data_IF_536296932815
#
_entry.id   IF_536296932815
#
_cell.length_a   1.000
_cell.length_b   1.000
_cell.length_c   1.000
_cell.angle_alpha   90.00
_cell.angle_beta   90.00
_cell.angle_gamma   90.00
#
_symmetry.space_group_name_H-M   'P 1'
#
loop_
_entity.id
_entity.type
_entity.pdbx_description
1 polymer ?
#
# COMPACT_ATOMS: atom_id res chain seq x y z
N UNK A 1 4.47 24.25 -15.70
CA UNK A 1 3.41 25.01 -15.13
C UNK A 1 3.94 25.61 -13.92
N UNK A 2 4.45 26.44 -13.29
CA UNK A 2 5.10 27.07 -11.78
C UNK A 2 3.62 27.54 -11.00
N UNK A 3 2.59 27.92 -11.97
CA UNK A 3 1.87 28.21 -10.95
C UNK A 3 0.84 27.04 -10.02
N UNK A 4 0.56 25.91 -10.81
CA UNK A 4 -0.12 24.79 -10.25
C UNK A 4 0.89 23.79 -8.68
N UNK A 5 1.95 24.26 -8.74
CA UNK A 5 2.62 23.62 -7.63
C UNK A 5 2.42 24.47 -6.62
N UNK A 6 2.22 25.69 -7.04
CA UNK A 6 2.52 27.07 -5.60
C UNK A 6 0.64 27.01 -5.22
N UNK A 7 -0.27 26.33 -6.25
CA UNK A 7 -1.25 25.99 -5.45
C UNK A 7 -1.48 24.62 -4.56
N UNK A 8 -0.91 24.04 -5.35
CA UNK A 8 -1.02 22.89 -4.54
C UNK A 8 -0.30 22.93 -3.18
N UNK A 9 0.31 23.45 -3.21
CA UNK A 9 1.02 23.82 -1.87
C UNK A 9 0.63 25.05 -0.27
N UNK A 10 -0.44 25.91 -1.43
CA UNK A 10 -1.12 26.32 -0.32
C UNK A 10 -2.11 26.02 -0.14
N UNK A 11 -3.03 25.06 -1.14
CA UNK A 11 -4.08 24.36 -0.64
C UNK A 11 -3.32 22.98 0.52
N UNK A 12 -2.11 22.58 0.55
CA UNK A 12 -1.47 21.45 1.84
C UNK A 12 -1.69 21.88 2.69
N UNK A 13 -0.97 23.36 2.53
CA UNK A 13 -0.60 24.53 3.87
C UNK A 13 -2.36 24.34 5.03
N UNK A 14 -3.08 25.22 4.39
CA UNK A 14 -4.20 25.72 4.43
C UNK A 14 -5.07 24.13 4.48
N UNK A 15 -5.27 23.53 4.33
CA UNK A 15 -6.08 21.85 4.56
C UNK A 15 -5.79 21.69 5.84
N UNK A 16 -7.29 21.90 6.50
CA UNK A 16 -7.60 21.66 8.01
C UNK A 16 -7.54 20.10 8.27
N UNK A 17 -6.90 20.25 9.18
CA UNK A 17 -6.28 18.61 9.46
C UNK A 17 -7.37 18.08 10.57
N UNK A 18 -8.35 19.07 10.69
CA UNK A 18 -9.30 17.98 11.68
C UNK A 18 -10.86 17.29 11.41
N UNK A 19 -10.09 17.43 10.02
CA UNK A 19 -10.87 16.45 8.96
C UNK A 19 -10.81 15.28 8.66
N UNK A 20 -9.23 14.75 9.34
CA UNK A 20 -9.16 13.27 9.34
C UNK A 20 -9.23 13.37 11.03
N UNK A 21 -9.20 11.66 11.13
CA UNK A 21 -9.44 11.46 12.56
C UNK A 21 -8.12 10.91 12.92
N UNK A 22 -7.11 10.97 13.64
CA UNK A 22 -6.15 10.45 14.37
C UNK A 22 -5.64 8.93 13.74
N UNK A 23 -4.76 8.68 13.42
CA UNK A 23 -4.37 6.97 12.84
C UNK A 23 -4.92 6.19 13.32
N UNK A 24 -4.01 5.83 14.50
CA UNK A 24 -4.58 5.03 15.73
C UNK A 24 -6.74 4.94 16.35
N UNK A 25 -6.89 5.69 15.94
CA UNK A 25 -8.28 6.10 16.52
C UNK A 25 -9.13 5.65 15.15
N UNK A 26 -8.88 5.25 14.40
CA UNK A 26 -9.39 5.20 13.04
C UNK A 26 -9.11 3.78 12.66
N UNK A 27 -7.59 3.90 12.74
CA UNK A 27 -7.22 1.80 13.06
C UNK A 27 -8.00 1.10 13.91
N UNK A 28 -8.03 1.47 15.65
CA UNK A 28 -9.22 0.71 16.59
C UNK A 28 -10.65 0.64 16.12
N UNK A 29 -11.23 2.30 15.22
CA UNK A 29 -12.20 1.90 15.10
C UNK A 29 -12.83 0.41 13.94
N UNK A 30 -12.39 0.47 12.93
CA UNK A 30 -12.03 -0.54 12.05
C UNK A 30 -12.06 -1.67 12.11
N UNK A 31 -10.83 -1.75 13.29
CA UNK A 31 -11.01 -3.39 14.15
C UNK A 31 -11.92 -4.17 15.28
N UNK A 32 -13.00 -2.72 15.62
CA UNK A 32 -14.25 -2.53 16.17
C UNK A 32 -15.47 -3.36 15.27
N UNK A 33 -15.16 -3.03 14.24
CA UNK A 33 -16.26 -3.29 13.03
C UNK A 33 -16.00 -4.34 12.26
N UNK A 34 -14.99 -5.35 12.75
CA UNK A 34 -14.57 -6.70 12.66
C UNK A 34 -13.64 -6.20 11.01
N UNK A 35 -13.71 -5.03 10.76
CA UNK A 35 -12.51 -4.28 9.49
C UNK A 35 -11.46 -4.92 9.40
N UNK A 36 -10.19 -4.98 8.82
CA UNK A 36 -9.03 -4.68 8.23
C UNK A 36 -8.47 -3.40 7.87
N UNK A 37 -7.35 -3.26 8.53
CA UNK A 37 -6.39 -2.21 8.18
C UNK A 37 -5.09 -2.44 7.22
N UNK A 38 -4.87 -1.77 6.26
CA UNK A 38 -3.46 -1.97 5.09
C UNK A 38 -3.01 -0.83 4.80
N UNK A 39 -1.89 -0.13 5.56
CA UNK A 39 -1.34 0.77 5.01
C UNK A 39 -0.49 1.09 3.48
N UNK A 40 -1.19 1.45 2.90
CA UNK A 40 -0.70 2.56 1.26
C UNK A 40 0.44 2.62 1.23
N UNK A 41 1.21 2.41 0.04
CA UNK A 41 2.64 3.11 -0.28
C UNK A 41 3.14 3.81 0.82
N UNK A 42 3.74 2.51 1.86
CA UNK A 42 4.51 2.56 2.98
C UNK A 42 5.85 3.11 3.27
N UNK A 43 6.49 3.64 1.72
CA UNK A 43 7.30 4.44 1.25
C UNK A 43 7.36 5.91 1.80
N UNK A 44 6.23 6.30 1.81
CA UNK A 44 5.63 7.64 2.50
C UNK A 44 5.82 7.74 4.34
N UNK A 45 5.78 6.16 4.29
CA UNK A 45 4.83 6.36 6.02
C UNK A 45 5.84 5.18 6.78
N UNK A 46 7.35 5.22 6.39
CA UNK A 46 8.14 4.45 7.09
C UNK A 46 8.22 4.81 8.87
N UNK A 47 7.92 5.89 9.47
CA UNK A 47 7.64 6.00 10.64
C UNK A 47 6.45 5.39 11.31
N UNK A 48 5.49 5.09 10.36
CA UNK A 48 4.04 4.27 10.73
C UNK A 48 4.11 2.55 11.25
N UNK A 49 5.41 2.24 10.40
CA UNK A 49 5.75 0.79 10.69
C UNK A 49 6.57 1.16 11.75
N UNK A 50 7.57 1.64 11.81
CA UNK A 50 8.36 1.47 12.93
C UNK A 50 7.69 1.67 14.35
N UNK A 51 6.56 2.81 14.24
CA UNK A 51 5.44 3.13 15.50
C UNK A 51 4.76 1.52 15.61
N UNK A 52 4.94 0.79 15.18
CA UNK A 52 4.33 -0.58 15.60
C UNK A 52 2.61 -0.25 15.25
N UNK A 53 2.45 0.64 14.74
CA UNK A 53 0.68 0.37 13.94
C UNK A 53 0.15 -0.64 14.16
N UNK A 54 -0.92 -1.10 14.52
CA UNK A 54 -1.67 -1.92 14.60
C UNK A 54 -2.35 -2.48 13.19
N UNK A 55 -1.61 -2.59 12.39
CA UNK A 55 -1.96 -3.36 10.96
C UNK A 55 -2.21 -4.34 10.59
N UNK A 56 -3.02 -4.59 9.49
CA UNK A 56 -3.30 -6.56 9.34
C UNK A 56 -2.54 -6.35 8.05
N UNK A 57 -1.84 -4.96 7.42
CA UNK A 57 -1.45 -5.58 5.87
C UNK A 57 -0.43 -4.05 5.62
N UNK A 58 0.09 -4.36 5.00
CA UNK A 58 0.81 -3.17 4.21
C UNK A 58 1.00 -3.36 2.45
N UNK A 59 0.96 -2.53 1.66
CA UNK A 59 1.02 -2.25 0.39
C UNK A 59 2.33 -2.38 0.58
N UNK A 60 2.62 -3.61 -0.52
CA UNK A 60 4.24 -3.68 -0.87
C UNK A 60 4.62 -3.32 -2.38
N UNK A 61 3.14 -3.47 -3.00
CA UNK A 61 3.77 -2.99 -4.47
C UNK A 61 3.98 -1.74 -4.83
N UNK A 62 5.23 -1.53 -5.25
CA UNK A 62 5.87 0.08 -5.43
C UNK A 62 6.05 0.02 -7.05
N UNK A 63 5.01 0.64 -7.80
CA UNK A 63 5.40 0.58 -9.26
C UNK A 63 6.43 1.63 -9.53
N UNK A 64 6.82 2.85 -8.43
CA UNK A 64 8.41 3.62 -9.13
C UNK A 64 9.16 2.84 -8.73
N UNK A 65 9.05 1.58 -8.05
CA UNK A 65 10.50 1.10 -7.16
C UNK A 65 10.20 -0.14 -6.95
N UNK A 66 10.59 -1.02 -8.10
CA UNK A 66 10.78 -2.84 -7.63
C UNK A 66 11.61 -2.83 -6.52
N UNK A 67 13.22 -2.72 -5.96
CA UNK A 67 13.67 -2.39 -5.24
C UNK A 67 13.27 -2.11 -3.70
N UNK A 68 12.48 -1.44 -3.46
CA UNK A 68 11.72 -1.18 -2.45
C UNK A 68 10.69 -1.85 -2.36
N UNK A 69 9.93 -2.50 -3.32
CA UNK A 69 8.93 -3.34 -2.98
C UNK A 69 9.33 -4.74 -2.35
N UNK A 70 11.09 -5.68 -2.96
CA UNK A 70 11.53 -6.72 -2.25
C UNK A 70 12.00 -5.94 -0.81
N UNK A 71 12.68 -5.04 -0.73
CA UNK A 71 13.17 -4.46 0.35
C UNK A 71 11.72 -4.90 1.67
N UNK A 72 10.96 -3.78 1.47
CA UNK A 72 9.77 -4.38 2.15
C UNK A 72 9.29 -5.69 2.43
N UNK A 73 9.16 -6.34 1.09
CA UNK A 73 8.20 -7.45 1.03
C UNK A 73 9.36 -8.41 2.10
N UNK A 74 11.02 -8.68 2.14
CA UNK A 74 12.03 -8.99 2.82
C UNK A 74 11.87 -9.11 4.31
N UNK A 75 11.19 -7.77 4.72
CA UNK A 75 11.76 -6.93 6.20
C UNK A 75 10.01 -8.05 5.97
N UNK A 76 8.84 -7.93 5.90
CA UNK A 76 7.44 -8.72 6.27
C UNK A 76 8.07 -10.24 6.65
N UNK A 77 8.24 -10.62 5.19
CA UNK A 77 8.80 -12.69 5.63
C UNK A 77 9.78 -12.51 6.87
N UNK A 78 10.26 -12.08 7.52
CA UNK A 78 11.73 -11.98 7.91
C UNK A 78 10.94 -11.38 9.49
N UNK A 79 9.10 -11.50 10.01
CA UNK A 79 8.89 -11.22 10.92
C UNK A 79 9.30 -9.75 11.85
N UNK A 80 9.93 -8.60 10.56
CA UNK A 80 10.30 -7.15 11.30
C UNK A 80 9.41 -6.19 11.54
N UNK A 81 8.19 -6.59 10.69
CA UNK A 81 7.46 -5.44 10.98
C UNK A 81 6.41 -6.05 11.81
N UNK A 82 5.57 -5.82 13.07
CA UNK A 82 4.81 -6.40 14.10
C UNK A 82 3.56 -6.03 13.76
N UNK A 83 2.03 -7.08 13.25
CA UNK A 83 1.22 -6.80 13.36
C UNK A 83 0.12 -6.54 14.12
N UNK A 84 -1.38 -6.02 14.11
CA UNK A 84 -2.53 -6.42 15.20
C UNK A 84 -2.46 -7.47 15.72
N UNK A 85 -2.37 -7.64 17.40
CA UNK A 85 -2.82 -8.94 18.19
C UNK A 85 -1.42 -10.07 18.52
N UNK A 86 0.02 -9.49 17.48
CA UNK A 86 0.85 -10.38 17.55
C UNK A 86 0.84 -11.58 16.10
N UNK A 87 0.11 -11.10 15.29
CA UNK A 87 -0.29 -11.48 14.05
C UNK A 87 0.59 -11.33 12.95
N UNK A 88 0.94 -12.09 12.08
CA UNK A 88 1.87 -11.48 10.79
C UNK A 88 1.34 -10.71 10.22
N UNK A 89 1.78 -9.78 9.53
CA UNK A 89 1.22 -8.93 8.67
C UNK A 89 1.50 -9.01 7.40
N UNK A 90 0.61 -9.04 6.51
CA UNK A 90 0.28 -9.59 4.70
C UNK A 90 0.95 -8.36 3.85
N UNK A 91 1.18 -9.01 3.30
CA UNK A 91 1.06 -7.98 1.82
C UNK A 91 -0.04 -8.39 1.40
N UNK A 92 -0.31 -6.35 0.55
CA UNK A 92 -1.09 -6.36 -0.24
C UNK A 92 -0.36 -5.59 -1.71
N UNK A 93 -1.21 -5.68 -2.89
CA UNK A 93 -0.41 -5.23 -4.03
C UNK A 93 -1.67 -4.36 -4.71
N UNK A 94 -1.55 -3.46 -5.14
CA UNK A 94 -2.45 -2.15 -5.45
C UNK A 94 -1.52 -1.55 -6.55
N UNK A 95 -2.54 -1.17 -7.61
CA UNK A 95 -1.66 -0.71 -8.80
C UNK A 95 -2.13 0.67 -8.72
N UNK A 96 -2.78 1.15 -8.15
CA UNK A 96 -3.15 2.53 -7.34
C UNK A 96 -3.46 3.51 -9.30
N UNK A 97 -4.12 2.83 -9.68
CA UNK A 97 -4.88 2.95 -11.30
C UNK A 97 -5.51 4.49 -11.01
N UNK A 98 -5.22 5.54 -11.75
CA UNK A 98 -5.80 6.90 -11.82
C UNK A 98 -5.59 6.96 -13.24
N UNK A 99 -7.03 6.82 -13.44
CA UNK A 99 -7.22 7.13 -14.69
C UNK A 99 -7.31 8.35 -15.44
N UNK A 100 -6.81 9.44 -14.82
CA UNK A 100 -6.65 10.97 -14.95
C UNK A 100 -6.10 11.40 -16.35
N UNK A 101 -4.93 10.26 -16.24
CA UNK A 101 -3.95 10.36 -16.65
C UNK A 101 -4.20 10.30 -18.62
N UNK A 102 -5.01 8.99 -18.58
CA UNK A 102 -5.26 8.75 -19.46
C UNK A 102 -6.12 9.76 -20.75
N UNK A 103 -6.93 10.55 -19.53
CA UNK A 103 -7.63 11.78 -20.23
C UNK A 103 -6.65 12.85 -20.69
N UNK A 104 -5.48 12.79 -20.71
CA UNK A 104 -4.65 13.85 -21.13
C UNK A 104 -4.38 13.56 -22.92
N UNK A 105 -3.50 14.56 -22.94
CA UNK A 105 -3.34 14.62 -24.72
C UNK A 105 -2.36 13.82 -24.67
N UNK A 106 -1.63 12.98 -25.19
CA UNK A 106 -0.72 11.81 -25.79
C UNK A 106 0.43 12.63 -25.60
N UNK A 107 1.07 13.67 -25.85
CA UNK A 107 2.25 14.02 -25.39
C UNK A 107 2.48 15.19 -24.32
N UNK A 108 1.52 14.91 -23.28
CA UNK A 108 1.30 15.09 -22.21
C UNK A 108 1.03 14.26 -20.87
N UNK A 109 1.26 12.63 -21.47
CA UNK A 109 0.78 11.72 -20.76
C UNK A 109 2.28 11.09 -20.18
N UNK A 110 2.20 10.74 -19.13
CA UNK A 110 3.41 9.90 -18.45
C UNK A 110 2.95 8.41 -18.97
N UNK A 111 3.64 7.90 -19.68
CA UNK A 111 3.96 6.64 -20.04
C UNK A 111 3.56 5.44 -18.96
N UNK A 112 4.35 5.93 -18.24
CA UNK A 112 4.36 4.54 -17.15
C UNK A 112 2.70 4.80 -16.37
N UNK A 113 1.87 6.06 -16.60
CA UNK A 113 0.86 5.79 -15.57
C UNK A 113 -0.20 5.45 -16.69
N UNK A 114 0.16 6.09 -17.83
CA UNK A 114 -0.84 6.04 -18.43
C UNK A 114 -1.27 4.44 -19.21
N UNK A 115 -0.25 4.01 -19.23
CA UNK A 115 -0.06 2.47 -19.36
C UNK A 115 -0.60 0.86 -18.04
N UNK A 116 -0.76 1.93 -17.22
CA UNK A 116 -1.91 1.51 -15.75
C UNK A 116 -2.91 0.81 -16.12
N UNK A 117 -3.26 -0.21 -15.90
CA UNK A 117 -4.47 -1.03 -16.23
C UNK A 117 -4.99 -1.60 -15.16
N UNK A 118 -6.67 -1.50 -14.18
CA UNK A 118 -7.04 -1.95 -13.34
C UNK A 118 -6.84 -3.69 -13.36
N UNK A 119 -6.39 -4.23 -11.97
CA UNK A 119 -5.68 -5.55 -11.87
C UNK A 119 -4.41 -5.97 -12.82
N UNK A 120 -3.30 -4.69 -13.44
CA UNK A 120 -1.89 -4.89 -13.72
C UNK A 120 -1.15 -4.95 -12.35
N UNK A 121 -0.56 -6.37 -11.97
CA UNK A 121 -0.18 -6.48 -10.90
C UNK A 121 1.30 -7.09 -11.33
N UNK A 122 1.88 -6.61 -12.08
CA UNK A 122 3.27 -7.41 -12.33
C UNK A 122 4.46 -7.75 -11.36
N UNK A 123 4.13 -7.31 -10.21
CA UNK A 123 4.75 -7.77 -9.21
C UNK A 123 4.97 -9.09 -8.82
N UNK A 124 3.65 -9.50 -8.95
CA UNK A 124 3.64 -11.25 -8.67
C UNK A 124 4.57 -12.25 -9.44
N UNK A 125 5.03 -11.56 -10.49
CA UNK A 125 6.07 -12.16 -11.53
C UNK A 125 7.33 -12.13 -11.67
N UNK A 126 7.42 -10.94 -10.69
CA UNK A 126 8.58 -10.40 -10.46
C UNK A 126 9.81 -11.27 -10.08
N UNK A 127 10.69 -12.23 -10.34
CA UNK A 127 11.99 -13.26 -9.55
C UNK A 127 11.85 -13.12 -8.06
N UNK A 128 12.36 -11.65 -8.19
CA UNK A 128 12.70 -11.69 -6.94
C UNK A 128 11.16 -11.42 -5.69
N UNK A 129 10.30 -10.91 -6.03
CA UNK A 129 8.93 -11.22 -5.35
C UNK A 129 8.70 -12.01 -5.20
N UNK A 130 8.44 -13.03 -6.55
CA UNK A 130 8.02 -14.45 -6.44
C UNK A 130 8.69 -15.39 -5.74
N UNK A 131 9.96 -14.98 -5.52
CA UNK A 131 11.35 -16.43 -4.80
C UNK A 131 11.15 -15.97 -2.52
N UNK A 132 10.56 -14.43 -2.38
CA UNK A 132 10.16 -13.91 -1.44
C UNK A 132 8.61 -14.63 -0.86
N UNK A 133 7.78 -14.16 -1.80
CA UNK A 133 6.31 -14.58 -1.38
C UNK A 133 6.39 -16.21 -1.24
N UNK A 134 6.95 -17.16 -2.12
CA UNK A 134 7.53 -18.82 -2.19
C UNK A 134 8.05 -19.02 -0.57
N UNK A 135 8.67 -18.05 -0.32
CA UNK A 135 9.74 -18.29 1.01
C UNK A 135 8.68 -18.37 2.12
N UNK A 136 7.44 -18.16 1.93
CA UNK A 136 7.10 -16.83 3.00
C UNK A 136 5.15 -17.87 2.99
N UNK A 137 5.52 -18.98 1.90
CA UNK A 137 4.09 -20.01 2.03
C UNK A 137 3.54 -19.25 1.13
N UNK A 138 3.36 -17.74 0.59
CA UNK A 138 2.42 -17.35 0.39
C UNK A 138 2.25 -17.03 -1.37
N UNK A 139 0.76 -17.66 -1.64
CA UNK A 139 0.12 -17.89 -2.98
C UNK A 139 -0.67 -16.32 -2.94
N UNK A 140 -0.85 -16.33 -4.10
CA UNK A 140 -2.26 -15.28 -4.39
C UNK A 140 -3.83 -15.69 -3.82
N UNK A 141 -3.70 -17.08 -4.11
CA UNK A 141 -5.11 -17.65 -3.19
C UNK A 141 -4.98 -17.74 -1.84
N UNK A 142 -3.80 -17.99 -1.11
CA UNK A 142 -3.05 -18.38 -0.02
C UNK A 142 -3.90 -17.18 0.85
N UNK A 143 -2.94 -15.99 0.21
CA UNK A 143 -3.00 -14.67 0.55
C UNK A 143 -4.24 -13.80 0.92
N UNK A 144 -5.72 -14.31 -0.28
CA UNK A 144 -6.81 -13.55 -0.66
C UNK A 144 -7.83 -15.00 0.52
N UNK A 145 -7.79 -16.10 0.81
CA UNK A 145 -8.53 -17.06 2.02
C UNK A 145 -7.39 -16.31 3.45
N UNK A 146 -6.85 -16.15 3.22
CA UNK A 146 -6.67 -15.40 4.86
C UNK A 146 -7.23 -13.61 5.07
N UNK A 147 -6.90 -13.58 4.02
CA UNK A 147 -7.76 -11.67 4.16
C UNK A 147 -9.28 -11.92 4.55
N UNK A 148 -9.31 -13.00 3.72
CA UNK A 148 -11.09 -13.03 3.92
C UNK A 148 -11.00 -13.85 5.41
N UNK A 149 -10.95 -14.75 5.82
CA UNK A 149 -10.64 -15.40 7.41
C UNK A 149 -10.33 -14.17 8.19
N UNK A 150 -9.31 -12.96 7.69
CA UNK A 150 -9.58 -11.89 9.00
C UNK A 150 -10.74 -10.86 9.21
N UNK A 151 -11.49 -10.80 7.98
CA UNK A 151 -12.25 -9.90 7.55
C UNK A 151 -13.62 -10.86 8.52
N UNK A 152 -13.43 -11.69 8.66
CA UNK A 152 -14.52 -12.57 9.08
C UNK A 152 -15.01 -12.63 10.96
N UNK A 153 -13.97 -12.22 11.66
CA UNK A 153 -13.76 -11.91 13.15
C UNK A 153 -14.06 -13.33 13.45
#
# INVERSE_FOLDING_TARGET
>A
LRWLGLVKEQVKRDFPLDWFLPAAEWIARIHELGGTVTLPHPEFFWDALEAGLPLDGVEVWNPQSWRRSEELLAALVAGRIKGHGGRPVLPTFGDDCHLGEKLKPLSLQDEEKSGREIGWQPAWDWPGIATLLAQAGWGRRELVREWITRLKG
#
